data_IF_826825533362
#
_entry.id   IF_826825533362
#
_cell.length_a   1.000
_cell.length_b   1.000
_cell.length_c   1.000
_cell.angle_alpha   90.00
_cell.angle_beta   90.00
_cell.angle_gamma   90.00
#
_symmetry.space_group_name_H-M   'P 1'
#
loop_
_entity.id
_entity.type
_entity.pdbx_description
1 polymer ?
#
# COMPACT_ATOMS: atom_id res chain seq x y z
N UNK A 1 -4.84 -18.18 20.49
CA UNK A 1 -5.57 -16.60 20.80
C UNK A 1 -6.70 -16.42 19.82
N UNK A 2 -7.60 -15.85 20.15
CA UNK A 2 -8.93 -16.14 19.10
C UNK A 2 -9.10 -14.72 17.92
N UNK A 3 -9.48 -14.98 17.14
CA UNK A 3 -10.36 -13.92 15.90
C UNK A 3 -10.68 -13.04 16.75
N UNK A 4 -11.86 -13.20 17.65
CA UNK A 4 -12.46 -12.06 18.44
C UNK A 4 -11.68 -11.10 19.02
N UNK A 5 -10.06 -11.09 19.23
CA UNK A 5 -9.31 -10.06 20.02
C UNK A 5 -8.77 -9.66 18.90
N UNK A 6 -8.39 -9.93 18.28
CA UNK A 6 -8.16 -8.50 16.95
C UNK A 6 -9.36 -8.07 16.70
N UNK A 7 -10.67 -8.71 16.57
CA UNK A 7 -12.15 -7.62 16.06
C UNK A 7 -12.00 -6.79 17.29
N UNK A 8 -12.19 -7.23 18.52
CA UNK A 8 -12.55 -6.31 19.73
C UNK A 8 -11.30 -5.09 19.53
N UNK A 9 -9.67 -5.24 19.39
CA UNK A 9 -9.04 -4.39 18.91
C UNK A 9 -9.33 -3.34 18.09
N UNK A 10 -9.42 -3.75 17.00
CA UNK A 10 -10.07 -2.91 15.81
C UNK A 10 -11.21 -2.09 16.03
N UNK A 11 -12.02 -2.46 16.59
CA UNK A 11 -13.49 -1.88 16.70
C UNK A 11 -13.00 -0.78 17.85
N UNK A 12 -12.09 -1.01 19.40
CA UNK A 12 -11.96 -0.19 20.19
C UNK A 12 -10.78 0.85 19.22
N UNK A 13 -10.05 0.51 18.84
CA UNK A 13 -8.91 1.47 17.70
C UNK A 13 -9.96 2.44 16.97
N UNK A 14 -11.21 2.16 16.18
CA UNK A 14 -12.50 3.00 15.21
C UNK A 14 -12.93 3.87 16.31
N UNK A 15 -13.06 3.14 18.05
CA UNK A 15 -13.96 4.23 18.62
C UNK A 15 -13.02 5.64 19.08
N UNK A 16 -11.50 5.37 19.45
CA UNK A 16 -10.47 6.07 19.95
C UNK A 16 -10.29 7.01 18.45
N UNK A 17 -10.01 6.83 17.25
CA UNK A 17 -10.27 7.42 16.11
C UNK A 17 -11.32 8.31 16.06
N UNK A 18 -12.69 8.27 16.21
CA UNK A 18 -13.78 8.39 16.04
C UNK A 18 -13.96 9.55 17.26
N UNK A 19 -13.49 9.27 18.55
CA UNK A 19 -13.84 10.48 19.65
C UNK A 19 -12.44 11.51 19.06
N UNK A 20 -11.47 11.09 18.95
CA UNK A 20 -10.24 11.84 18.58
C UNK A 20 -10.69 12.79 17.36
N UNK A 21 -11.39 12.43 16.21
CA UNK A 21 -12.01 13.30 15.29
C UNK A 21 -12.98 14.59 15.50
N UNK A 22 -13.63 13.73 16.73
CA UNK A 22 -14.89 14.99 17.10
C UNK A 22 -14.60 15.97 18.11
N UNK A 23 -13.53 16.00 18.57
CA UNK A 23 -13.03 17.00 19.33
C UNK A 23 -12.24 17.45 19.22
N UNK A 24 -10.72 16.96 18.29
CA UNK A 24 -9.59 17.97 17.90
C UNK A 24 -10.03 18.10 16.62
N UNK A 25 -9.31 19.61 16.21
CA UNK A 25 -9.25 20.16 14.63
C UNK A 25 -8.95 19.14 13.94
N UNK A 26 -9.07 19.41 12.34
CA UNK A 26 -8.94 18.87 11.02
C UNK A 26 -7.42 18.40 11.03
N UNK A 27 -6.39 19.03 11.95
CA UNK A 27 -5.00 18.79 11.83
C UNK A 27 -4.58 17.47 12.52
N UNK A 28 -4.08 16.65 12.03
CA UNK A 28 -3.14 15.53 13.05
C UNK A 28 -1.61 15.72 12.68
N UNK A 29 -1.24 15.92 13.94
CA UNK A 29 0.34 16.16 13.83
C UNK A 29 1.12 14.80 14.87
N UNK A 30 1.89 14.52 13.94
CA UNK A 30 3.18 13.72 14.58
C UNK A 30 3.05 13.81 15.99
N UNK A 31 2.98 14.51 16.80
CA UNK A 31 3.13 14.47 18.24
C UNK A 31 1.40 14.30 18.94
N UNK A 32 1.10 14.46 18.05
CA UNK A 32 -0.56 13.81 18.51
C UNK A 32 -0.71 12.65 19.39
N UNK A 33 -1.16 12.60 20.45
CA UNK A 33 -1.15 11.74 21.68
C UNK A 33 -1.63 10.14 20.91
N UNK A 34 -2.80 10.71 19.74
CA UNK A 34 -2.93 9.14 19.23
C UNK A 34 -2.46 8.52 18.44
N UNK A 35 -1.06 9.00 17.72
CA UNK A 35 -0.18 8.81 17.49
C UNK A 35 0.95 8.17 17.96
N UNK A 36 1.27 8.96 19.02
CA UNK A 36 2.43 8.67 20.10
C UNK A 36 2.14 7.64 20.97
N UNK A 37 0.83 7.47 21.65
CA UNK A 37 0.46 7.06 22.81
C UNK A 37 0.30 5.08 21.90
N UNK A 38 0.88 4.05 22.90
CA UNK A 38 0.03 3.07 23.20
C UNK A 38 -0.99 2.74 23.41
N UNK A 39 -2.07 1.90 22.82
CA UNK A 39 -3.15 1.20 23.46
C UNK A 39 -3.04 -0.66 24.19
N UNK A 40 -3.72 -0.07 25.06
CA UNK A 40 -3.65 -1.24 25.98
C UNK A 40 -5.27 -1.70 26.39
N UNK A 41 -5.41 -3.11 26.24
CA UNK A 41 -6.35 -3.85 26.08
C UNK A 41 -6.13 -4.90 26.96
N UNK A 42 -6.78 -5.40 28.44
CA UNK A 42 -6.70 -6.52 28.79
C UNK A 42 -7.61 -7.57 28.69
N UNK A 43 -7.30 -9.09 28.14
CA UNK A 43 -8.62 -9.75 27.53
C UNK A 43 -8.36 -11.23 27.96
N UNK A 44 -8.97 -11.45 28.88
CA UNK A 44 -8.99 -13.31 29.50
C UNK A 44 -7.32 -13.33 30.37
N UNK A 45 -7.02 -12.52 31.02
CA UNK A 45 -5.86 -12.40 31.24
C UNK A 45 -4.45 -12.13 30.73
N UNK A 46 -4.56 -11.87 29.21
CA UNK A 46 -3.72 -11.17 28.32
C UNK A 46 -3.56 -10.13 28.02
N UNK A 47 -3.03 -9.13 27.94
CA UNK A 47 -2.17 -7.94 27.63
C UNK A 47 -2.65 -7.63 26.32
N UNK A 48 -3.31 -7.07 24.99
CA UNK A 48 -2.69 -6.65 23.87
C UNK A 48 -2.48 -5.22 23.60
N UNK A 49 -1.14 -4.95 22.95
CA UNK A 49 -0.83 -3.43 22.57
C UNK A 49 -0.83 -3.26 21.17
N UNK A 50 -1.53 -2.32 21.24
CA UNK A 50 -1.51 -1.31 19.44
C UNK A 50 -1.37 0.06 19.73
N UNK A 51 -0.53 0.14 18.22
CA UNK A 51 -0.23 1.74 18.11
C UNK A 51 -1.18 1.91 16.73
N UNK A 52 -1.48 3.65 16.83
CA UNK A 52 -2.00 4.20 15.57
C UNK A 52 -1.12 4.80 14.70
N UNK A 53 -0.98 4.36 13.35
CA UNK A 53 0.03 5.33 12.82
C UNK A 53 -0.58 5.61 11.69
N UNK A 54 -0.50 7.24 11.22
CA UNK A 54 -0.98 8.14 10.14
C UNK A 54 0.13 7.87 8.68
N UNK A 55 -0.75 7.15 7.90
CA UNK A 55 -0.30 7.01 6.12
C UNK A 55 -0.28 7.48 5.47
N UNK A 56 -0.51 9.18 6.01
CA UNK A 56 -0.64 9.72 5.09
C UNK A 56 0.27 11.01 4.60
N UNK A 57 1.36 10.04 5.19
CA UNK A 57 2.77 10.97 4.72
C UNK A 57 3.91 10.12 4.06
N UNK A 58 3.13 8.63 3.50
CA UNK A 58 3.69 8.03 2.58
C UNK A 58 3.25 8.17 1.00
N UNK A 59 3.70 7.66 0.27
CA UNK A 59 3.13 8.22 -1.37
C UNK A 59 2.72 6.54 -1.60
N UNK A 60 1.69 6.66 -2.28
CA UNK A 60 0.54 5.72 -2.90
C UNK A 60 1.37 5.25 -3.72
N UNK A 61 1.39 3.81 -3.52
CA UNK A 61 2.03 3.59 -5.30
C UNK A 61 0.95 2.98 -6.06
N UNK A 62 -0.17 2.82 -5.62
CA UNK A 62 -1.10 2.45 -6.84
C UNK A 62 -1.47 4.03 -7.32
N UNK A 63 -1.11 4.96 -7.22
CA UNK A 63 -1.47 6.46 -7.15
C UNK A 63 -0.87 6.74 -8.69
N UNK A 64 0.36 5.80 -9.19
CA UNK A 64 1.02 5.77 -10.29
C UNK A 64 0.06 5.05 -11.81
N UNK A 65 -1.35 4.97 -11.23
CA UNK A 65 -2.40 4.37 -11.95
C UNK A 65 -3.24 5.37 -11.62
N UNK A 66 -4.04 5.13 -12.76
CA UNK A 66 -5.88 5.68 -13.09
C UNK A 66 -7.10 5.02 -13.00
N UNK A 67 -7.98 4.81 -12.65
CA UNK A 67 -8.70 3.99 -13.40
C UNK A 67 -9.76 4.56 -14.36
N UNK A 68 -9.19 3.96 -16.13
CA UNK A 68 -9.87 3.80 -16.92
C UNK A 68 -10.78 2.72 -17.27
N UNK A 69 -12.12 3.21 -18.23
CA UNK A 69 -13.06 2.47 -18.46
C UNK A 69 -13.30 0.88 -18.37
N UNK A 70 -11.70 0.26 -19.29
CA UNK A 70 -11.23 -1.11 -19.26
C UNK A 70 -10.62 -1.26 -18.25
N UNK A 71 -9.39 -0.37 -18.62
CA UNK A 71 -7.92 -1.16 -17.88
C UNK A 71 -7.59 0.46 -16.65
N UNK A 72 -6.47 0.34 -16.38
CA UNK A 72 -5.66 1.51 -15.37
C UNK A 72 -4.45 1.82 -16.74
N UNK A 73 -4.73 2.83 -16.67
CA UNK A 73 -3.82 4.09 -17.27
C UNK A 73 -2.75 5.21 -16.57
N UNK A 74 -1.96 5.20 -17.25
CA UNK A 74 -0.95 6.12 -16.48
C UNK A 74 -1.39 7.44 -15.57
N UNK A 75 -0.78 7.45 -14.51
CA UNK A 75 -1.12 8.84 -13.78
C UNK A 75 0.30 10.12 -13.71
N UNK A 76 0.30 10.55 -15.05
CA UNK A 76 1.88 10.97 -14.96
C UNK A 76 2.04 12.31 -14.21
N UNK A 77 1.21 12.92 -13.61
CA UNK A 77 1.45 13.81 -12.36
C UNK A 77 2.01 13.31 -10.91
N UNK A 78 1.62 12.09 -10.62
CA UNK A 78 1.94 10.64 -9.48
C UNK A 78 3.32 10.02 -10.09
N UNK A 79 3.19 9.97 -11.05
CA UNK A 79 4.89 9.50 -11.50
C UNK A 79 5.73 10.57 -11.49
N UNK A 80 5.62 11.86 -11.75
CA UNK A 80 6.23 12.93 -11.41
C UNK A 80 6.93 12.80 -9.58
N UNK A 81 5.57 12.71 -8.99
CA UNK A 81 6.02 12.78 -7.66
C UNK A 81 6.89 11.49 -7.02
N UNK A 82 6.63 10.43 -7.82
CA UNK A 82 7.64 9.40 -7.44
C UNK A 82 8.99 9.38 -7.64
N UNK A 83 8.76 9.96 -8.76
CA UNK A 83 10.47 10.74 -9.42
C UNK A 83 11.22 11.34 -8.77
N UNK A 84 10.75 12.48 -8.21
CA UNK A 84 11.42 13.47 -7.39
C UNK A 84 10.97 12.49 -5.82
N UNK A 85 10.86 11.66 -5.24
CA UNK A 85 10.72 11.25 -4.07
C UNK A 85 11.71 10.26 -4.31
N UNK A 86 12.18 9.71 -5.17
CA UNK A 86 13.17 8.71 -5.78
C UNK A 86 14.54 9.26 -5.47
N UNK A 87 14.17 10.34 -6.51
CA UNK A 87 15.43 11.17 -6.75
C UNK A 87 16.36 11.87 -5.22
N UNK A 88 15.23 12.20 -4.18
CA UNK A 88 15.27 12.11 -2.78
C UNK A 88 16.20 11.27 -2.32
N UNK A 89 16.00 9.81 -2.51
CA UNK A 89 16.67 9.14 -2.04
C UNK A 89 18.15 8.75 -2.44
N UNK A 90 18.61 9.49 -3.88
CA UNK A 90 19.71 8.98 -4.55
C UNK A 90 19.58 7.97 -5.33
N UNK A 91 18.21 7.58 -5.93
CA UNK A 91 18.22 6.08 -6.63
C UNK A 91 18.60 6.68 -7.89
N UNK A 92 18.70 5.79 -8.56
CA UNK A 92 19.46 6.23 -10.21
C UNK A 92 17.95 6.28 -10.62
N UNK A 93 18.04 7.35 -11.70
CA UNK A 93 16.82 7.60 -12.69
C UNK A 93 16.64 6.30 -13.91
N UNK A 94 17.47 5.70 -14.34
CA UNK A 94 17.28 4.66 -15.17
C UNK A 94 16.36 3.68 -13.94
N UNK A 95 17.01 3.08 -13.45
CA UNK A 95 16.52 2.31 -12.41
C UNK A 95 14.41 2.26 -11.90
N UNK A 96 14.48 4.01 -11.49
CA UNK A 96 13.22 4.74 -10.86
C UNK A 96 12.29 4.14 -12.31
N UNK A 97 12.87 4.35 -13.41
CA UNK A 97 11.56 4.52 -14.98
C UNK A 97 11.50 3.10 -14.61
N UNK A 98 12.17 1.91 -14.81
CA UNK A 98 12.38 0.46 -14.64
C UNK A 98 11.20 0.79 -13.74
N UNK A 99 11.75 0.65 -12.73
CA UNK A 99 10.07 0.82 -11.13
C UNK A 99 8.91 0.96 -11.61
N UNK A 100 8.74 2.39 -12.39
CA UNK A 100 7.51 2.81 -12.51
C UNK A 100 6.84 1.76 -13.67
N UNK A 101 7.65 1.49 -14.84
CA UNK A 101 7.04 0.40 -15.85
C UNK A 101 6.67 -0.58 -15.52
N UNK A 102 7.31 -0.96 -14.69
CA UNK A 102 7.08 -2.53 -14.12
C UNK A 102 6.17 -2.61 -13.25
N UNK A 103 5.80 -1.68 -12.10
CA UNK A 103 4.66 -1.62 -11.53
C UNK A 103 3.17 -1.07 -12.45
N UNK A 104 3.40 -0.21 -13.23
CA UNK A 104 2.21 -0.16 -14.17
C UNK A 104 1.82 -1.55 -14.94
N UNK A 105 2.94 -2.13 -15.63
CA UNK A 105 2.62 -3.73 -15.92
C UNK A 105 2.45 -4.28 -15.42
N UNK A 106 2.55 -4.07 -13.94
CA UNK A 106 1.91 -4.83 -12.80
C UNK A 106 0.28 -5.53 -12.93
N UNK A 107 0.11 -3.94 -12.91
CA UNK A 107 -1.28 -3.36 -12.39
C UNK A 107 -2.36 -3.80 -13.51
N UNK A 108 -2.12 -3.44 -14.66
CA UNK A 108 -2.38 -3.15 -16.14
C UNK A 108 -3.11 -4.74 -16.31
N UNK A 109 -3.94 -4.28 -17.25
CA UNK A 109 -4.79 -5.52 -17.67
C UNK A 109 -4.42 -6.42 -18.83
N UNK A 110 -3.68 -5.22 -19.60
CA UNK A 110 -3.09 -5.62 -20.99
C UNK A 110 -2.19 -6.34 -20.99
N UNK A 111 -0.96 -6.65 -22.07
CA UNK A 111 -0.20 -7.64 -22.12
C UNK A 111 1.18 -6.88 -22.92
N UNK A 112 0.80 -5.72 -22.59
CA UNK A 112 1.89 -5.39 -23.47
C UNK A 112 2.85 -4.71 -23.14
N UNK A 113 4.19 -5.03 -22.72
CA UNK A 113 5.45 -4.54 -22.25
C UNK A 113 5.59 -2.88 -22.49
N UNK A 114 5.71 -1.89 -21.87
CA UNK A 114 6.18 -1.29 -21.63
C UNK A 114 7.72 -1.01 -22.13
N UNK A 115 8.49 -0.10 -21.56
CA UNK A 115 10.24 0.13 -22.56
C UNK A 115 10.73 -0.80 -21.82
N UNK A 116 10.23 -0.39 -20.31
CA UNK A 116 11.55 -1.58 -19.24
C UNK A 116 10.34 -2.20 -18.37
N UNK A 117 9.34 -2.47 -19.24
CA UNK A 117 8.32 -3.35 -18.30
C UNK A 117 8.01 -4.43 -18.26
N UNK A 118 7.89 -5.43 -17.46
CA UNK A 118 7.59 -6.56 -17.56
C UNK A 118 6.19 -7.44 -17.22
N UNK A 119 5.79 -8.01 -18.16
CA UNK A 119 4.34 -8.70 -18.02
C UNK A 119 4.82 -10.69 -18.07
N UNK A 120 3.16 -11.26 -17.71
CA UNK A 120 2.89 -12.76 -17.43
C UNK A 120 3.94 -13.03 -18.66
N UNK A 121 4.82 -13.15 -19.45
CA UNK A 121 5.86 -13.60 -19.97
C UNK A 121 7.25 -14.10 -19.52
N UNK A 122 7.37 -13.11 -18.70
CA UNK A 122 8.51 -12.44 -17.73
C UNK A 122 8.34 -13.60 -16.26
N UNK A 123 6.92 -13.65 -15.63
CA UNK A 123 6.67 -13.81 -14.36
C UNK A 123 6.46 -15.07 -14.53
N UNK A 124 5.91 -15.55 -15.22
CA UNK A 124 5.62 -16.83 -15.30
C UNK A 124 6.69 -18.13 -16.28
N UNK A 125 8.01 -17.26 -16.09
CA UNK A 125 9.23 -17.66 -17.31
C UNK A 125 10.27 -18.50 -16.01
N UNK A 126 11.00 -18.52 -16.67
CA UNK A 126 11.75 -19.31 -15.48
C UNK A 126 13.18 -18.66 -14.91
N UNK A 127 12.71 -17.35 -15.58
CA UNK A 127 13.94 -16.25 -14.43
C UNK A 127 13.47 -15.73 -13.44
N UNK A 128 12.27 -15.79 -13.37
CA UNK A 128 11.07 -15.24 -12.14
C UNK A 128 10.97 -16.59 -10.90
N UNK A 129 11.41 -16.54 -9.84
CA UNK A 129 10.87 -17.50 -9.09
C UNK A 129 10.11 -16.74 -7.86
N UNK A 130 9.46 -17.20 -7.09
CA UNK A 130 8.35 -18.16 -7.74
C UNK A 130 7.91 -17.64 -8.70
N UNK A 131 7.59 -18.48 -9.56
CA UNK A 131 6.48 -18.02 -10.91
C UNK A 131 5.20 -18.08 -10.26
N UNK A 132 4.79 -16.67 -11.26
CA UNK A 132 3.48 -16.04 -11.00
C UNK A 132 2.72 -15.42 -12.19
N UNK A 133 1.98 -14.83 -12.23
CA UNK A 133 1.52 -14.05 -12.77
C UNK A 133 1.23 -12.42 -12.49
N UNK A 134 1.43 -11.40 -13.10
CA UNK A 134 0.86 -9.96 -12.92
C UNK A 134 0.02 -10.22 -12.16
N UNK A 135 -0.79 -8.78 -11.04
CA UNK A 135 -1.78 -8.45 -10.74
C UNK A 135 -3.15 -8.54 -11.32
N UNK A 136 -3.06 -7.48 -12.56
CA UNK A 136 -3.82 -7.15 -13.41
C UNK A 136 -5.04 -6.14 -12.88
N UNK A 137 -4.76 -6.02 -11.35
CA UNK A 137 -5.07 -4.90 -10.31
C UNK A 137 -4.43 -4.29 -9.48
N UNK A 138 -4.91 -3.36 -8.75
CA UNK A 138 -4.12 -2.57 -7.67
C UNK A 138 -3.32 -3.43 -6.79
N UNK A 139 -2.61 -3.09 -6.34
CA UNK A 139 -1.41 -3.75 -5.10
C UNK A 139 -2.82 -3.79 -3.79
N UNK A 140 -2.33 -4.85 -3.36
CA UNK A 140 -3.46 -5.07 -2.02
C UNK A 140 -2.48 -4.89 -0.57
N UNK A 141 -1.43 -5.36 -1.29
CA UNK A 141 0.08 -5.19 -0.10
C UNK A 141 1.22 -4.42 -0.73
N UNK A 142 2.20 -3.62 0.32
CA UNK A 142 3.10 -3.34 0.02
C UNK A 142 3.86 -4.59 -0.98
N UNK A 143 4.20 -5.54 -0.29
CA UNK A 143 5.09 -6.84 0.01
C UNK A 143 5.13 -7.14 -1.41
N UNK A 144 3.72 -7.07 -2.30
CA UNK A 144 3.61 -7.23 -3.53
C UNK A 144 5.05 -6.73 -4.56
N UNK A 145 5.29 -6.08 -4.26
CA UNK A 145 6.57 -5.13 -5.19
C UNK A 145 7.60 -6.16 -4.96
N UNK A 146 7.87 -6.85 -3.63
CA UNK A 146 8.78 -8.00 -4.35
C UNK A 146 8.79 -8.60 -5.13
N UNK A 147 7.75 -8.93 -5.51
CA UNK A 147 7.66 -9.77 -6.58
C UNK A 147 8.61 -8.66 -8.34
N UNK A 148 8.38 -7.57 -8.14
CA UNK A 148 9.01 -6.44 -9.01
C UNK A 148 10.61 -7.02 -9.11
N UNK A 149 11.12 -7.29 -10.38
CA UNK A 149 12.64 -7.56 -10.13
C UNK A 149 13.21 -6.51 -10.35
N UNK A 150 12.85 -4.83 -10.69
CA UNK A 150 13.68 -3.59 -10.10
C UNK A 150 13.79 -2.94 -8.94
N UNK A 151 12.62 -3.28 -8.25
CA UNK A 151 12.56 -3.21 -6.77
C UNK A 151 13.60 -3.80 -5.54
N UNK A 152 14.16 -5.39 -6.22
CA UNK A 152 15.43 -6.14 -6.06
C UNK A 152 16.10 -5.34 -6.01
N UNK A 153 16.92 -4.47 -6.79
CA UNK A 153 17.74 -3.80 -6.99
C UNK A 153 17.76 -2.65 -5.78
N UNK A 154 17.19 -2.31 -5.01
CA UNK A 154 16.73 -1.53 -4.35
C UNK A 154 17.22 -1.88 -2.76
N UNK A 155 17.41 -0.68 -2.03
CA UNK A 155 17.39 -0.94 -0.41
C UNK A 155 15.83 -1.05 -0.16
N UNK A 156 15.36 -1.79 0.05
CA UNK A 156 14.01 -2.57 1.07
C UNK A 156 13.43 -0.92 2.05
N UNK A 157 14.17 -0.80 2.69
CA UNK A 157 14.16 0.46 3.90
C UNK A 157 13.31 1.15 3.17
N UNK A 158 13.83 1.97 1.64
CA UNK A 158 13.25 3.25 1.26
C UNK A 158 11.68 2.86 1.04
N UNK A 159 11.02 1.89 0.33
CA UNK A 159 9.63 1.06 0.60
C UNK A 159 9.01 0.84 1.35
N UNK A 160 9.80 0.26 2.64
CA UNK A 160 9.47 0.59 3.90
C UNK A 160 8.91 1.84 4.42
N UNK A 161 9.67 2.93 4.35
CA UNK A 161 9.54 3.90 5.06
C UNK A 161 8.47 5.22 3.96
N UNK A 162 8.67 5.07 2.82
CA UNK A 162 8.28 6.34 2.18
C UNK A 162 6.61 5.93 0.89
N UNK A 163 6.63 4.59 0.90
CA UNK A 163 5.81 3.52 0.34
C UNK A 163 4.61 2.93 1.02
N UNK A 164 3.77 3.27 0.22
CA UNK A 164 2.40 2.34 1.18
C UNK A 164 1.30 1.75 -0.24
N UNK A 165 0.53 0.79 -0.25
CA UNK A 165 -0.62 0.15 -0.41
C UNK A 165 -1.98 0.42 0.00
N UNK A 166 -2.38 1.32 -0.56
CA UNK A 166 -3.64 2.06 -0.26
C UNK A 166 -4.77 2.02 -1.53
N UNK A 167 -5.69 0.71 -1.08
CA UNK A 167 -6.63 0.65 -2.58
C UNK A 167 -7.29 1.83 -2.78
N UNK A 168 -7.32 2.92 -4.01
CA UNK A 168 -7.84 3.99 -3.92
C UNK A 168 -9.59 3.35 -4.13
N UNK A 169 -10.26 3.06 -3.29
CA UNK A 169 -11.80 2.43 -3.05
C UNK A 169 -11.81 3.52 -2.36
N UNK A 170 -13.09 4.42 -3.10
CA UNK A 170 -14.09 4.87 -3.29
C UNK A 170 -15.20 3.99 -2.14
N UNK A 171 -15.24 3.95 -1.03
CA UNK A 171 -16.04 3.29 -0.26
C UNK A 171 -16.11 2.03 -0.26
N UNK A 172 -15.12 1.48 1.17
CA UNK A 172 -15.82 -0.34 1.61
C UNK A 172 -16.99 0.19 2.12
N UNK A 173 -18.17 -0.21 1.48
CA UNK A 173 -19.57 -0.53 1.72
C UNK A 173 -19.64 -2.14 2.46
N UNK A 174 -18.05 -2.45 3.55
CA UNK A 174 -19.21 -3.74 4.22
C UNK A 174 -20.15 -3.92 4.74
N UNK A 175 -20.66 -4.64 4.12
CA UNK A 175 -22.01 -5.08 3.77
C UNK A 175 -21.96 -6.49 4.84
N UNK A 176 -22.19 -6.83 5.99
CA UNK A 176 -22.61 -7.67 6.86
C UNK A 176 -24.04 -8.28 6.36
N UNK A 177 -24.20 -9.56 5.58
CA UNK A 177 -25.69 -9.90 5.51
C UNK A 177 -25.64 -11.28 6.97
N UNK A 178 -26.45 -10.59 7.49
CA UNK A 178 -26.54 -11.90 8.71
C UNK A 178 -27.24 -12.80 8.03
N UNK A 179 -27.43 -14.25 8.33
CA UNK A 179 -28.31 -14.96 7.25
C UNK A 179 -29.00 -15.48 9.30
N UNK A 180 -30.55 -15.31 8.51
CA UNK A 180 -30.91 -15.55 10.07
C UNK A 180 -31.52 -16.89 9.68
#
# INVERSE_FOLDING_TARGET
MSLNAFRNVEAMSLNKIDKFSRFNSSNLTKENPLLTNEIYFEINGATIVGSIHDASNCFNINSLVRAGKEDYLENKKSMNVFRELMYLTELDNNLTEEIIDQIIDWIDKNSNPRAYGLEDYYYSGPLHNPREFSGSRLLIDIEELKSIPSIRLVDWSIFRRLVLCISICYRLKIKYKYIR
#
